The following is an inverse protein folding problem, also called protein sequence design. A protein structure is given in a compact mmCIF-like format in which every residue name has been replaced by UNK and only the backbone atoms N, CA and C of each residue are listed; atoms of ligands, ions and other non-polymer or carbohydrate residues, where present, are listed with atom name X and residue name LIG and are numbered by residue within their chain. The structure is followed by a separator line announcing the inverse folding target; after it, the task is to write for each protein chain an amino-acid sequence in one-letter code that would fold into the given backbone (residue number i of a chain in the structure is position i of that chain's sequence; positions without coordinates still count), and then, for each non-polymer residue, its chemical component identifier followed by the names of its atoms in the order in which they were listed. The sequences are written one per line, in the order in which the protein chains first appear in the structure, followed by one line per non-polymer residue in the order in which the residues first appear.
data_IF_157413327133
#
_entry.id   IF_157413327133
#
_cell.length_a   1.000
_cell.length_b   1.000
_cell.length_c   1.000
_cell.angle_alpha   90.00
_cell.angle_beta   90.00
_cell.angle_gamma   90.00
#
_symmetry.space_group_name_H-M   'P 1'
#
loop_
_entity.id
_entity.type
_entity.pdbx_description
1 polymer ?
#
# COMPACT_ATOMS: atom_id res chain seq x y z
N UNK A 1 30.08 6.41 1.20
CA UNK A 1 28.69 6.76 1.02
C UNK A 1 27.95 6.17 2.20
N UNK A 2 27.60 6.41 2.96
CA UNK A 2 26.90 5.85 3.92
C UNK A 2 25.35 5.51 3.80
N UNK A 3 24.92 4.03 3.40
CA UNK A 3 23.28 3.74 2.84
C UNK A 3 22.31 3.80 3.68
N UNK A 4 22.23 4.52 4.93
CA UNK A 4 21.27 5.05 5.56
C UNK A 4 20.69 6.52 6.29
N UNK A 5 21.30 7.51 5.68
CA UNK A 5 20.37 8.69 5.26
C UNK A 5 19.27 8.54 4.46
N UNK A 6 17.97 8.57 4.30
CA UNK A 6 17.55 8.91 3.27
C UNK A 6 17.21 10.29 3.68
N UNK A 7 17.75 11.16 3.06
CA UNK A 7 17.08 12.30 3.50
C UNK A 7 15.91 12.56 2.91
N UNK A 8 15.46 14.01 3.66
CA UNK A 8 13.86 14.43 3.47
C UNK A 8 13.87 14.65 1.75
N UNK A 9 14.68 14.46 1.04
CA UNK A 9 15.01 14.87 -0.94
C UNK A 9 14.34 13.27 -1.21
N UNK A 10 13.95 11.92 -0.81
CA UNK A 10 13.46 11.45 -1.83
C UNK A 10 12.11 11.12 -1.88
N UNK A 11 11.59 12.08 -1.05
CA UNK A 11 10.19 12.10 -1.57
C UNK A 11 9.92 13.30 -2.80
N UNK A 12 9.23 13.18 -3.59
CA UNK A 12 9.10 13.59 -4.89
C UNK A 12 7.80 14.03 -4.45
N UNK A 13 7.45 16.17 -4.14
CA UNK A 13 6.16 15.88 -3.90
C UNK A 13 5.72 16.62 -5.54
N UNK A 14 4.07 16.25 -5.82
CA UNK A 14 4.02 16.24 -6.90
C UNK A 14 2.46 17.17 -7.30
N UNK A 15 2.55 18.84 -7.26
CA UNK A 15 1.72 19.53 -7.13
C UNK A 15 1.13 20.23 -8.43
N UNK A 16 1.79 19.82 -9.82
CA UNK A 16 1.56 20.41 -10.57
C UNK A 16 1.10 19.41 -11.72
N UNK A 17 0.65 19.95 -12.78
CA UNK A 17 -0.31 19.66 -13.63
C UNK A 17 0.61 18.61 -14.96
N UNK A 18 1.99 19.45 -14.98
CA UNK A 18 3.06 18.59 -15.28
C UNK A 18 4.03 17.64 -14.85
N UNK A 19 3.75 17.73 -13.06
CA UNK A 19 4.79 16.87 -12.48
C UNK A 19 3.42 15.17 -12.60
N UNK A 20 2.40 15.55 -12.86
CA UNK A 20 1.12 14.59 -12.99
C UNK A 20 1.06 13.88 -13.91
N UNK A 21 1.51 14.75 -15.53
CA UNK A 21 1.72 14.02 -16.88
C UNK A 21 3.02 13.13 -16.57
N UNK A 22 4.36 13.67 -15.87
CA UNK A 22 5.05 13.00 -16.23
C UNK A 22 5.22 11.89 -15.31
N UNK A 23 4.62 11.80 -14.06
CA UNK A 23 4.66 10.61 -13.27
C UNK A 23 3.72 9.35 -14.15
N UNK A 24 2.73 9.60 -14.63
CA UNK A 24 1.58 8.75 -15.52
C UNK A 24 2.25 8.26 -16.03
N UNK A 25 2.99 9.15 -17.16
CA UNK A 25 4.02 8.76 -18.50
C UNK A 25 5.30 8.12 -17.80
N UNK A 26 5.55 7.78 -16.79
CA UNK A 26 6.99 7.25 -16.27
C UNK A 26 6.51 6.04 -15.70
N UNK A 27 5.26 6.00 -15.19
CA UNK A 27 4.39 4.71 -15.03
C UNK A 27 4.12 3.95 -16.13
N UNK A 28 3.54 4.25 -16.76
CA UNK A 28 3.10 3.70 -18.14
C UNK A 28 4.65 2.97 -19.02
N UNK A 29 5.46 3.63 -18.86
CA UNK A 29 6.61 3.61 -19.52
C UNK A 29 7.39 2.23 -18.92
N UNK A 30 7.54 2.01 -17.18
CA UNK A 30 7.89 0.96 -16.70
C UNK A 30 7.54 0.01 -16.81
N UNK A 31 5.96 0.20 -16.58
CA UNK A 31 5.08 -1.40 -16.78
C UNK A 31 5.14 -2.05 -17.73
N UNK A 32 5.38 -0.89 -19.73
CA UNK A 32 5.60 -1.60 -20.62
C UNK A 32 6.70 -2.03 -20.25
N UNK A 33 7.59 -1.89 -20.33
CA UNK A 33 9.18 -2.22 -20.09
C UNK A 33 9.53 -3.10 -18.85
N UNK A 34 8.00 -3.69 -17.98
CA UNK A 34 8.30 -4.66 -16.60
C UNK A 34 8.66 -6.27 -17.19
N UNK A 35 10.22 -6.63 -17.01
CA UNK A 35 10.04 -7.72 -16.98
C UNK A 35 10.45 -8.27 -15.55
N UNK A 36 9.66 -8.01 -14.59
CA UNK A 36 9.86 -7.99 -12.68
C UNK A 36 8.57 -8.93 -12.72
N UNK A 37 8.90 -9.77 -11.58
CA UNK A 37 7.72 -10.67 -11.27
C UNK A 37 6.84 -9.60 -10.08
N UNK A 38 7.64 -8.45 -9.41
CA UNK A 38 7.17 -7.55 -8.32
C UNK A 38 6.18 -6.67 -8.69
N UNK A 39 5.20 -6.37 -7.96
CA UNK A 39 4.53 -4.94 -8.84
C UNK A 39 4.86 -3.57 -8.79
N UNK A 40 4.51 -3.27 -9.38
CA UNK A 40 5.10 -1.61 -10.03
C UNK A 40 4.87 -0.78 -8.67
N UNK A 41 3.47 -0.65 -8.70
CA UNK A 41 2.77 0.21 -7.13
C UNK A 41 2.68 -0.33 -6.51
N UNK A 42 2.72 0.37 -5.10
CA UNK A 42 2.26 0.44 -3.77
C UNK A 42 1.52 1.85 -3.40
N UNK A 43 0.85 1.77 -2.85
CA UNK A 43 -0.42 2.93 -2.95
C UNK A 43 -0.71 2.97 -1.74
N UNK A 44 -0.73 4.04 -0.70
CA UNK A 44 -1.61 4.77 0.55
C UNK A 44 -2.23 5.56 0.34
N UNK A 45 -2.96 6.49 1.08
CA UNK A 45 -3.83 7.55 1.05
C UNK A 45 -3.87 8.41 2.22
N UNK A 46 -4.11 9.37 2.32
CA UNK A 46 -3.95 10.45 3.25
C UNK A 46 -5.55 11.33 3.19
N UNK A 47 -6.15 11.12 4.34
CA UNK A 47 -7.53 12.43 4.08
C UNK A 47 -7.50 13.53 4.88
N UNK A 48 -8.20 14.89 4.64
CA UNK A 48 -7.90 15.72 4.99
C UNK A 48 -8.38 15.82 7.18
N UNK A 49 -9.28 14.76 7.23
CA UNK A 49 -9.20 14.25 8.51
C UNK A 49 -9.96 13.27 8.68
N UNK A 50 -9.73 13.00 9.80
CA UNK A 50 -10.03 11.32 10.47
C UNK A 50 -11.05 10.91 10.54
N UNK A 51 -12.33 11.59 9.92
CA UNK A 51 -13.19 10.94 9.78
C UNK A 51 -13.72 10.04 8.54
N UNK A 52 -14.50 9.78 8.64
CA UNK A 52 -15.49 8.40 7.49
C UNK A 52 -15.62 9.18 6.15
N UNK A 53 -16.34 10.40 6.15
CA UNK A 53 -16.25 11.63 4.79
C UNK A 53 -15.24 12.34 4.51
N UNK A 54 -14.35 11.76 4.80
CA UNK A 54 -12.31 12.79 4.97
C UNK A 54 -12.11 12.81 3.74
N UNK A 55 -12.30 14.39 2.56
CA UNK A 55 -11.71 14.60 1.69
C UNK A 55 -10.78 14.08 1.16
N UNK A 56 -9.88 13.41 0.55
CA UNK A 56 -8.73 13.10 -0.10
C UNK A 56 -7.67 13.95 -0.17
N UNK A 57 -6.58 14.28 0.48
CA UNK A 57 -5.91 14.71 0.73
C UNK A 57 -4.39 14.93 0.02
N UNK A 58 -3.70 13.30 0.13
CA UNK A 58 -2.39 12.97 -0.59
C UNK A 58 -2.85 11.65 -0.83
N UNK A 59 -2.29 11.45 -2.40
CA UNK A 59 -1.89 10.13 -2.25
C UNK A 59 -0.18 9.48 -2.65
N UNK A 60 -0.29 8.71 -1.76
CA UNK A 60 1.49 8.20 -1.75
C UNK A 60 1.80 6.99 -2.96
N UNK A 61 2.51 7.21 -3.38
CA UNK A 61 2.85 6.08 -4.87
C UNK A 61 4.46 5.64 -4.35
N UNK A 62 4.68 4.42 -3.69
CA UNK A 62 6.00 4.16 -3.79
C UNK A 62 6.04 3.15 -5.39
N UNK A 63 7.05 3.60 -6.08
CA UNK A 63 7.66 2.87 -7.55
C UNK A 63 8.58 2.09 -6.90
N UNK A 64 8.18 0.21 -7.44
CA UNK A 64 9.44 -0.46 -7.34
C UNK A 64 9.60 -0.82 -8.85
N UNK A 65 11.01 -0.81 -9.35
CA UNK A 65 11.20 -1.18 -11.14
C UNK A 65 13.18 -1.32 -11.18
N UNK A 66 12.95 -2.07 -12.38
CA UNK A 66 14.19 -2.47 -12.67
C UNK A 66 14.50 -3.73 -12.30
N UNK A 67 15.60 -4.58 -12.43
CA UNK A 67 15.97 -5.78 -12.05
C UNK A 67 17.15 -5.13 -10.77
N UNK A 68 17.70 -4.22 -10.53
CA UNK A 68 17.84 -3.76 -9.14
C UNK A 68 17.32 -3.14 -8.02
N UNK A 69 16.04 -3.42 -8.33
CA UNK A 69 14.85 -3.18 -7.38
C UNK A 69 14.95 -1.74 -7.07
N UNK A 70 15.52 -0.87 -8.13
CA UNK A 70 14.61 0.60 -7.60
C UNK A 70 13.75 1.09 -6.63
N UNK A 71 14.24 2.60 -6.23
CA UNK A 71 12.45 3.03 -5.29
C UNK A 71 12.60 4.51 -5.66
N UNK A 72 11.55 4.75 -6.11
CA UNK A 72 10.93 6.41 -6.14
C UNK A 72 9.62 6.43 -5.21
N UNK A 73 10.11 7.46 -4.40
CA UNK A 73 8.30 7.35 -3.67
C UNK A 73 8.03 8.94 -4.27
N UNK A 74 6.78 9.02 -4.63
CA UNK A 74 5.91 10.19 -5.00
C UNK A 74 4.46 10.11 -3.91
N UNK A 75 4.79 11.73 -3.60
CA UNK A 75 3.29 12.33 -3.06
C UNK A 75 2.44 13.31 -3.88
N UNK A 76 1.73 12.73 -4.15
CA UNK A 76 0.37 13.45 -5.05
C UNK A 76 -0.10 14.25 -4.43
N UNK A 77 0.53 15.72 -5.11
CA UNK A 77 -1.33 16.55 -3.72
C UNK A 77 -2.05 16.94 -4.08
N UNK A 78 -3.21 16.08 -3.95
CA UNK A 78 -4.53 15.80 -4.13
C UNK A 78 -5.26 17.02 -3.61
N UNK A 79 -5.06 17.69 -2.44
CA UNK A 79 -5.80 18.71 -2.23
C UNK A 79 -5.62 20.15 -3.27
N UNK A 80 -4.48 20.37 -4.10
CA UNK A 80 -4.31 21.22 -4.82
C UNK A 80 -4.31 20.58 -6.00
N UNK A 81 -4.14 19.43 -6.46
CA UNK A 81 -4.61 18.95 -7.87
C UNK A 81 -6.05 18.77 -8.24
N UNK A 82 -7.16 18.63 -7.06
CA UNK A 82 -7.88 17.60 -7.02
C UNK A 82 -8.70 16.78 -8.01
N UNK A 83 -9.47 16.94 -9.02
CA UNK A 83 -9.68 15.92 -10.07
C UNK A 83 -8.44 15.82 -11.18
N UNK A 84 -7.78 16.97 -10.98
CA UNK A 84 -7.04 16.94 -12.20
C UNK A 84 -5.52 16.08 -11.79
N UNK A 85 -5.31 15.31 -10.94
CA UNK A 85 -4.44 14.99 -10.12
C UNK A 85 -4.77 13.18 -11.11
N UNK A 86 -6.11 13.08 -11.83
CA UNK A 86 -6.25 12.03 -11.75
C UNK A 86 -6.68 12.00 -13.24
N UNK A 87 -7.33 12.92 -13.91
CA UNK A 87 -8.33 12.97 -15.15
C UNK A 87 -6.55 13.32 -16.14
N UNK A 88 -6.05 14.22 -15.84
CA UNK A 88 -4.61 14.81 -16.53
C UNK A 88 -3.74 13.64 -17.19
N UNK A 89 -3.68 13.50 -18.27
CA UNK A 89 -3.16 12.36 -19.30
C UNK A 89 -1.99 13.26 -19.92
N UNK A 90 -1.43 12.38 -19.62
CA UNK A 90 0.36 11.97 -19.97
C UNK A 90 0.29 12.35 -21.26
N UNK A 91 1.85 12.91 -21.92
CA UNK A 91 1.99 12.50 -23.45
C UNK A 91 1.95 11.39 -24.17
N UNK A 92 1.49 9.87 -23.38
CA UNK A 92 1.81 8.22 -24.02
C UNK A 92 -0.03 8.34 -23.50
N UNK A 93 -1.03 9.51 -22.87
CA UNK A 93 -2.26 9.37 -23.16
C UNK A 93 -2.76 8.46 -21.65
N UNK A 94 -1.91 8.19 -20.94
CA UNK A 94 -1.88 7.31 -20.03
C UNK A 94 -2.44 8.46 -18.94
N UNK A 95 -3.45 8.33 -17.82
CA UNK A 95 -3.63 9.32 -16.57
C UNK A 95 -3.62 8.60 -15.64
N UNK A 96 -3.59 8.88 -14.27
CA UNK A 96 -3.67 8.06 -12.98
C UNK A 96 -4.90 7.38 -12.13
N UNK A 97 -5.54 7.69 -13.07
CA UNK A 97 -7.22 7.32 -13.61
C UNK A 97 -7.22 6.15 -14.12
N UNK A 98 -7.01 6.15 -15.48
CA UNK A 98 -6.71 5.24 -16.64
C UNK A 98 -5.77 3.96 -16.04
N UNK A 99 -4.45 4.72 -15.05
CA UNK A 99 -3.23 3.45 -14.30
C UNK A 99 -4.23 2.34 -13.39
N UNK A 100 -4.82 3.40 -12.57
CA UNK A 100 -5.86 2.94 -10.91
C UNK A 100 -6.80 1.89 -11.81
N UNK A 101 -7.60 2.20 -12.88
CA UNK A 101 -8.84 1.52 -13.30
C UNK A 101 -7.82 0.47 -14.14
N UNK A 102 -7.16 0.60 -14.52
CA UNK A 102 -6.47 -1.20 -15.59
C UNK A 102 -5.91 -2.29 -14.73
N UNK A 103 -6.51 -3.58 -15.16
CA UNK A 103 -5.79 -4.70 -14.43
C UNK A 103 -4.44 -5.10 -14.83
N UNK A 104 -4.06 -4.41 -15.76
CA UNK A 104 -2.43 -4.46 -16.69
C UNK A 104 -1.20 -4.08 -15.76
N UNK A 105 -1.47 -2.74 -14.74
CA UNK A 105 -1.17 -2.66 -13.51
C UNK A 105 -1.64 -3.44 -12.27
N UNK A 106 -0.91 -4.18 -11.63
CA UNK A 106 -0.33 -4.63 -10.65
C UNK A 106 -0.39 -3.54 -9.38
N UNK A 107 -1.17 -3.13 -8.41
CA UNK A 107 -0.70 -2.44 -7.16
C UNK A 107 -1.16 -2.97 -5.89
N UNK A 108 -0.43 -2.67 -5.11
CA UNK A 108 -0.29 -3.09 -3.71
C UNK A 108 -0.98 -2.04 -2.68
N UNK A 109 -1.74 -2.68 -1.67
CA UNK A 109 -2.27 -1.61 -1.07
C UNK A 109 -1.66 -2.46 0.35
N UNK A 110 -2.11 -2.51 1.79
CA UNK A 110 -2.31 -2.58 2.88
C UNK A 110 -3.65 -2.35 3.41
N UNK A 111 -4.61 -3.38 3.40
CA UNK A 111 -6.04 -3.13 3.84
C UNK A 111 -6.73 -1.44 2.60
N UNK A 112 -6.85 -2.87 1.47
CA UNK A 112 -7.50 -1.75 0.68
C UNK A 112 -8.94 -1.07 0.60
N UNK A 113 -9.30 -1.25 1.62
CA UNK A 113 -11.09 -1.51 1.86
C UNK A 113 -11.43 0.88 1.51
N UNK A 114 -10.80 1.35 2.82
CA UNK A 114 -10.97 2.33 2.84
C UNK A 114 -10.18 3.46 2.09
N UNK A 115 -9.54 2.72 0.80
CA UNK A 115 -8.91 3.21 -0.16
C UNK A 115 -9.32 3.55 -1.20
N UNK A 116 -10.15 2.16 -1.35
CA UNK A 116 -10.96 2.06 -2.81
C UNK A 116 -12.48 2.61 -2.78
N UNK A 117 -13.02 3.18 -1.08
CA UNK A 117 -14.31 3.41 -0.98
C UNK A 117 -13.80 5.24 -1.28
N UNK A 118 -13.07 5.83 -0.80
CA UNK A 118 -12.34 7.68 -1.04
C UNK A 118 -12.30 7.47 -2.51
N UNK A 119 -11.36 6.70 -2.92
CA UNK A 119 -11.24 6.93 -4.55
C UNK A 119 -12.46 6.63 -5.15
N UNK A 120 -13.29 5.60 -4.94
CA UNK A 120 -14.20 5.76 -6.05
C UNK A 120 -15.49 6.71 -5.92
N UNK A 121 -15.92 6.99 -4.15
CA UNK A 121 -16.65 7.50 -3.84
C UNK A 121 -16.41 9.52 -4.56
N UNK A 122 -15.01 10.07 -4.49
CA UNK A 122 -14.93 11.52 -4.70
C UNK A 122 -14.49 11.24 -6.20
N UNK A 123 -14.00 10.42 -6.40
CA UNK A 123 -13.40 10.64 -8.16
C UNK A 123 -13.95 9.62 -8.92
N UNK A 124 -14.35 8.31 -8.73
CA UNK A 124 -15.08 7.45 -9.66
C UNK A 124 -13.94 6.73 -10.35
N UNK A 125 -12.61 6.38 -9.28
CA UNK A 125 -11.55 5.35 -9.40
C UNK A 125 -12.00 3.88 -9.23
N UNK A 126 -12.19 2.86 -10.31
CA UNK A 126 -12.86 1.54 -9.84
C UNK A 126 -11.16 1.09 -10.20
N UNK A 127 -10.78 0.57 -8.81
CA UNK A 127 -9.72 0.03 -8.65
C UNK A 127 -9.46 -1.23 -9.25
N UNK A 128 -8.59 -1.33 -9.64
CA UNK A 128 -8.47 -3.11 -10.56
C UNK A 128 -6.87 -3.74 -10.53
N UNK A 129 -6.78 -5.25 -10.69
CA UNK A 129 -5.48 -5.80 -9.92
C UNK A 129 -4.84 -5.24 -8.78
N UNK A 130 -5.91 -5.33 -7.70
CA UNK A 130 -5.23 -5.16 -6.12
C UNK A 130 -4.61 -6.45 -5.61
N UNK A 131 -3.97 -6.46 -5.41
CA UNK A 131 -3.28 -7.15 -4.14
C UNK A 131 -3.32 -6.66 -2.86
N UNK A 132 -4.36 -7.01 -1.47
CA UNK A 132 -4.02 -6.81 -0.26
C UNK A 132 -3.19 -7.38 0.72
N UNK A 133 -2.02 -6.74 1.21
CA UNK A 133 -1.26 -7.06 2.08
C UNK A 133 -1.64 -7.98 2.90
N UNK A 134 -2.09 -7.22 3.74
CA UNK A 134 -3.27 -7.61 5.26
C UNK A 134 -4.25 -9.12 4.61
N UNK A 135 -4.33 -9.37 3.44
CA UNK A 135 -5.34 -10.35 3.30
C UNK A 135 -4.05 -11.90 2.94
N UNK A 136 -2.93 -11.19 2.23
CA UNK A 136 -1.67 -11.76 1.87
C UNK A 136 -1.10 -12.53 2.89
N UNK A 137 -1.28 -11.69 4.16
CA UNK A 137 -0.28 -11.95 5.41
C UNK A 137 -1.61 -13.16 6.15
N UNK A 138 -2.68 -12.44 6.01
CA UNK A 138 -3.56 -13.84 6.79
C UNK A 138 -3.57 -14.81 6.03
N UNK A 139 -3.64 -14.60 4.62
CA UNK A 139 -4.01 -16.38 3.94
C UNK A 139 -2.40 -17.50 4.07
N UNK A 140 -1.72 -16.79 4.44
CA UNK A 140 -0.17 -17.34 5.16
C UNK A 140 -0.08 -18.01 6.43
N UNK A 141 -1.51 -17.79 7.35
CA UNK A 141 -1.16 -18.49 8.47
C UNK A 141 -1.80 -20.01 8.19
N UNK A 142 -1.64 -20.87 9.13
CA UNK A 142 -1.31 -22.32 8.67
C UNK A 142 -2.66 -22.73 8.97
N UNK A 143 -3.54 -22.56 9.80
CA UNK A 143 -5.12 -22.61 10.60
C UNK A 143 -6.15 -21.56 10.78
N UNK A 144 -6.96 -22.21 10.74
CA UNK A 144 -8.09 -21.63 10.77
C UNK A 144 -8.60 -20.51 12.57
N UNK A 145 -7.70 -21.07 12.97
CA UNK A 145 -8.08 -20.19 14.55
C UNK A 145 -6.92 -19.01 14.34
N UNK A 146 -5.93 -19.46 13.98
CA UNK A 146 -4.90 -18.42 13.56
C UNK A 146 -5.65 -17.17 12.14
N UNK A 147 -6.30 -17.59 11.18
CA UNK A 147 -7.11 -16.32 10.66
C UNK A 147 -8.14 -15.78 11.28
N UNK A 148 -8.33 -15.74 12.51
CA UNK A 148 -9.58 -15.13 12.82
C UNK A 148 -9.74 -13.62 13.00
N UNK A 149 -8.09 -13.03 13.27
CA UNK A 149 -8.25 -11.64 12.50
C UNK A 149 -7.32 -11.04 11.81
N UNK A 150 -7.59 -10.14 11.46
CA UNK A 150 -6.75 -9.30 10.56
C UNK A 150 -5.66 -8.75 11.22
N UNK A 151 -4.52 -8.86 10.96
CA UNK A 151 -3.06 -8.11 11.69
C UNK A 151 -3.20 -6.15 10.96
N UNK A 152 -2.30 -5.73 12.10
CA UNK A 152 -2.67 -3.84 11.65
C UNK A 152 -1.19 -3.52 10.86
N UNK A 153 -0.50 -2.80 10.12
CA UNK A 153 0.33 -2.43 9.34
C UNK A 153 1.82 -2.66 10.59
N UNK A 154 1.77 -1.84 11.91
CA UNK A 154 2.82 -1.86 12.30
C UNK A 154 2.76 -3.06 13.52
N UNK A 155 2.12 -4.20 13.88
CA UNK A 155 2.52 -5.55 14.48
C UNK A 155 3.41 -5.79 13.55
N UNK A 156 2.49 -6.01 12.15
CA UNK A 156 2.70 -7.15 11.18
C UNK A 156 4.40 -6.81 10.88
N UNK A 157 4.46 -5.19 10.45
CA UNK A 157 6.35 -4.86 10.28
C UNK A 157 6.75 -5.31 11.17
N UNK A 158 6.80 -5.61 12.68
CA UNK A 158 7.62 -5.48 14.03
C UNK A 158 7.43 -7.04 14.05
N UNK A 159 6.64 -7.82 13.24
CA UNK A 159 6.64 -9.41 13.27
C UNK A 159 7.73 -9.98 12.28
N UNK A 160 7.55 -9.15 10.92
CA UNK A 160 8.13 -9.99 9.52
C UNK A 160 9.35 -9.24 9.55
N UNK A 161 9.53 -7.88 10.13
CA UNK A 161 11.07 -7.41 9.23
C UNK A 161 11.51 -6.93 10.34
N UNK A 162 11.38 -6.50 11.86
CA UNK A 162 12.01 -5.95 13.04
C UNK A 162 13.36 -7.16 13.16
N UNK A 163 14.30 -7.16 12.73
CA UNK A 163 15.30 -7.80 12.78
C UNK A 163 16.90 -6.75 12.37
N UNK A 164 18.22 -7.15 12.73
CA UNK A 164 19.03 -6.60 12.56
C UNK A 164 19.54 -5.28 12.01
N UNK A 165 19.38 -5.05 10.64
CA UNK A 165 19.67 -3.56 9.55
C UNK A 165 18.40 -3.22 9.83
N UNK A 166 17.01 -4.06 9.43
CA UNK A 166 15.73 -3.66 8.96
C UNK A 166 15.26 -2.81 10.82
N UNK A 167 15.98 -3.33 11.45
CA UNK A 167 15.54 -3.23 12.88
C UNK A 167 15.80 -1.64 13.49
N UNK A 168 16.85 -1.01 12.67
CA UNK A 168 17.60 0.16 12.72
C UNK A 168 16.70 1.29 11.91
N UNK A 169 16.54 0.68 11.08
CA UNK A 169 15.50 1.62 9.64
C UNK A 169 14.50 1.67 10.27
N UNK A 170 13.62 0.70 10.65
CA UNK A 170 11.94 0.52 11.06
C UNK A 170 12.18 1.68 12.49
N UNK A 171 12.62 1.66 13.34
CA UNK A 171 13.16 2.65 14.63
C UNK A 171 12.90 3.88 14.26
N UNK A 172 13.92 4.07 13.04
CA UNK A 172 14.15 5.92 12.72
C UNK A 172 12.36 6.02 11.83
N UNK A 173 11.94 5.39 11.29
CA UNK A 173 10.91 5.84 10.25
C UNK A 173 9.54 5.79 11.54
N UNK A 174 9.61 5.19 12.46
CA UNK A 174 8.61 5.07 13.43
C UNK A 174 8.76 5.99 14.04
N UNK A 175 10.02 6.55 14.17
CA UNK A 175 10.08 7.82 15.49
C UNK A 175 9.48 9.17 15.10
N UNK A 176 10.30 8.85 13.44
CA UNK A 176 10.54 10.39 12.89
C UNK A 176 9.25 10.82 12.03
N UNK A 177 8.31 9.57 11.42
CA UNK A 177 6.56 10.13 11.07
C UNK A 177 5.66 10.26 12.29
N UNK A 178 5.58 9.18 12.76
CA UNK A 178 4.53 8.90 13.98
C UNK A 178 4.58 10.02 15.09
N UNK A 179 5.57 9.81 15.78
CA UNK A 179 6.04 10.38 17.30
C UNK A 179 5.74 12.45 16.39
N UNK A 180 6.06 13.09 15.57
CA UNK A 180 6.15 14.31 14.98
C UNK A 180 4.05 14.71 14.69
N UNK A 181 3.76 13.16 14.04
CA UNK A 181 2.39 13.62 13.54
C UNK A 181 1.84 13.74 15.29
N UNK A 182 2.25 12.69 16.31
CA UNK A 182 1.18 12.68 17.28
C UNK A 182 1.43 14.06 17.99
N UNK A 183 2.11 14.46 18.05
CA UNK A 183 3.23 15.27 19.49
C UNK A 183 3.64 16.36 18.74
N UNK A 184 3.37 17.08 17.33
CA UNK A 184 3.92 18.17 16.92
C UNK A 184 2.96 19.52 16.81
N UNK A 185 3.27 20.44 17.00
CA UNK A 185 2.81 21.81 16.87
C UNK A 185 1.55 21.83 15.85
N UNK A 186 0.50 22.05 16.33
CA UNK A 186 -1.08 22.21 15.18
C UNK A 186 -1.63 20.64 15.92
N UNK A 187 -2.97 20.81 15.90
CA UNK A 187 -3.77 19.50 16.21
C UNK A 187 -3.72 19.01 15.03
N UNK A 188 -3.67 17.27 15.23
CA UNK A 188 -3.44 16.31 14.33
C UNK A 188 -4.15 16.84 12.85
N UNK A 189 -5.32 16.90 12.67
CA UNK A 189 -6.13 17.20 11.74
C UNK A 189 -5.85 18.23 10.85
N UNK A 190 -5.45 19.25 11.10
CA UNK A 190 -5.12 20.50 10.22
C UNK A 190 -3.45 20.13 9.35
N UNK A 191 -2.71 19.17 9.69
CA UNK A 191 -1.77 19.76 9.74
C UNK A 191 -1.35 18.71 8.47
N UNK A 192 -2.07 18.20 8.20
CA UNK A 192 -2.51 17.37 6.77
C UNK A 192 -2.64 18.69 5.46
N UNK A 193 -2.90 19.63 5.63
CA UNK A 193 -3.85 20.70 5.12
C UNK A 193 -2.90 21.80 4.67
N UNK A 194 -1.92 21.95 5.56
CA UNK A 194 -0.69 22.93 5.48
C UNK A 194 0.20 22.73 4.05
N UNK A 195 0.56 23.64 3.65
CA UNK A 195 1.40 23.83 2.75
C UNK A 195 2.19 24.65 2.61
N UNK A 196 3.47 24.38 1.97
CA UNK A 196 4.08 22.99 1.36
C UNK A 196 3.85 21.88 2.14
N UNK A 197 3.77 20.65 1.60
CA UNK A 197 3.40 19.93 2.41
C UNK A 197 4.73 19.65 3.52
N UNK A 198 4.63 19.64 5.17
CA UNK A 198 5.84 19.39 5.66
C UNK A 198 6.24 18.51 5.98
N UNK A 199 7.43 18.43 6.25
CA UNK A 199 8.68 17.43 6.15
C UNK A 199 7.87 16.09 6.67
N UNK A 200 7.56 16.65 7.70
CA UNK A 200 7.39 15.12 8.86
C UNK A 200 5.85 14.72 8.04
N UNK A 201 4.80 15.37 7.87
CA UNK A 201 4.10 14.34 6.70
C UNK A 201 4.61 13.73 5.93
N UNK A 202 5.62 14.34 4.82
CA UNK A 202 6.15 13.49 4.05
C UNK A 202 7.04 12.35 4.44
N UNK A 203 7.38 12.28 5.73
CA UNK A 203 8.47 10.68 6.60
C UNK A 203 6.77 9.90 6.46
N UNK A 204 6.03 10.54 7.07
CA UNK A 204 4.92 10.07 7.74
C UNK A 204 4.19 9.00 6.44
N UNK A 205 3.95 9.28 5.41
CA UNK A 205 3.16 9.05 4.19
C UNK A 205 4.31 8.01 3.58
N UNK A 206 5.71 8.30 3.62
CA UNK A 206 6.85 7.69 3.16
C UNK A 206 6.42 6.19 4.22
N UNK A 207 6.70 6.52 5.34
CA UNK A 207 6.41 4.74 6.57
C UNK A 207 5.35 3.55 5.77
N UNK A 208 4.05 4.45 5.64
CA UNK A 208 3.03 3.71 5.48
C UNK A 208 3.32 2.74 3.81
N UNK A 209 4.09 2.91 3.06
CA UNK A 209 4.18 2.59 1.88
C UNK A 209 5.26 1.89 1.70
N UNK A 210 6.46 1.99 2.63
CA UNK A 210 8.03 1.56 2.40
C UNK A 210 8.61 0.38 2.13
N UNK A 211 7.80 -0.21 3.57
CA UNK A 211 7.74 -1.67 3.70
C UNK A 211 7.06 -2.47 2.74
N UNK A 212 6.28 -2.01 2.32
CA UNK A 212 5.33 -3.42 1.86
C UNK A 212 5.86 -3.90 0.78
N UNK A 213 7.21 -3.62 -0.32
CA UNK A 213 7.48 -4.14 -1.47
C UNK A 213 8.42 -5.17 -0.44
N UNK A 214 9.03 -5.34 0.46
CA UNK A 214 9.96 -6.30 1.36
C UNK A 214 8.68 -7.30 1.45
N UNK A 215 7.42 -6.82 2.32
CA UNK A 215 6.41 -8.04 3.00
C UNK A 215 5.75 -8.55 1.49
N UNK A 216 4.97 -8.00 0.50
CA UNK A 216 4.64 -8.50 -1.02
C UNK A 216 5.92 -9.75 -1.06
N UNK A 217 7.49 -9.50 -1.31
CA UNK A 217 8.15 -10.59 -1.59
C UNK A 217 8.37 -11.41 -0.67
N UNK A 218 8.36 -11.22 0.44
CA UNK A 218 8.45 -12.41 1.14
C UNK A 218 7.67 -13.45 1.13
N UNK A 219 5.99 -12.60 0.98
CA UNK A 219 4.80 -13.40 0.94
C UNK A 219 4.75 -14.41 0.06
N UNK A 220 5.18 -13.74 -1.23
CA UNK A 220 4.79 -14.48 -2.37
C UNK A 220 6.08 -14.96 -2.86
N UNK A 221 6.89 -15.24 -2.18
CA UNK A 221 8.48 -16.46 -2.67
C UNK A 221 7.61 -17.33 -1.97
N UNK A 222 7.12 -17.04 -1.02
CA UNK A 222 7.26 -18.37 0.34
C UNK A 222 5.67 -19.04 -0.14
N UNK A 223 4.96 -17.84 -0.40
CA UNK A 223 3.45 -18.76 -0.51
C UNK A 223 2.80 -18.53 -1.94
N UNK A 224 3.62 -18.72 -3.12
CA UNK A 224 2.83 -18.40 -4.34
C UNK A 224 1.49 -19.20 -4.51
N UNK A 225 1.22 -20.05 -3.92
CA UNK A 225 -0.60 -21.21 -4.39
C UNK A 225 -1.25 -20.12 -3.64
N UNK A 226 -0.92 -18.82 -2.80
CA UNK A 226 -2.39 -18.25 -2.05
C UNK A 226 -2.53 -17.07 -3.42
N UNK A 227 -1.37 -16.74 -4.01
CA UNK A 227 -1.84 -15.16 -4.68
C UNK A 227 -2.97 -15.38 -5.56
N UNK A 228 -3.33 -16.38 -6.63
CA UNK A 228 -4.94 -16.34 -6.97
C UNK A 228 -6.28 -16.10 -6.10
N UNK A 229 -6.36 -16.49 -4.96
CA UNK A 229 -6.91 -16.46 -3.97
C UNK A 229 -6.91 -14.88 -3.37
N UNK A 230 -6.04 -14.59 -2.84
CA UNK A 230 -5.82 -13.08 -2.57
C UNK A 230 -6.07 -12.43 -3.53
N UNK A 231 -5.57 -11.99 -5.24
CA UNK A 231 -6.15 -11.56 -5.86
C UNK A 231 -8.12 -11.29 -5.86
N UNK A 232 -8.42 -12.49 -5.84
CA UNK A 232 -10.44 -12.83 -5.77
C UNK A 232 -10.26 -11.95 -4.42
N UNK A 233 -9.83 -11.99 -3.45
CA UNK A 233 -10.21 -11.48 -2.38
C UNK A 233 -9.89 -10.17 -1.92
N UNK A 234 -9.14 -9.40 -2.72
CA UNK A 234 -8.18 -8.57 -2.82
C UNK A 234 -9.80 -7.57 -3.90
N UNK A 235 -10.13 -8.33 -4.80
CA UNK A 235 -11.04 -7.35 -6.07
C UNK A 235 -12.60 -7.46 -5.21
N UNK A 236 -12.68 -8.90 -4.35
CA UNK A 236 -14.22 -8.53 -3.94
C UNK A 236 -14.12 -7.29 -2.62
N UNK A 237 -13.30 -6.96 -1.83
CA UNK A 237 -12.80 -6.01 -1.36
C UNK A 237 -13.12 -4.60 -1.69
N UNK A 238 -12.93 -4.62 -2.79
CA UNK A 238 -12.68 -3.19 -3.48
C UNK A 238 -14.08 -3.01 -4.30
N UNK A 239 -14.88 -4.41 -4.53
CA UNK A 239 -15.91 -4.08 -4.78
C UNK A 239 -17.02 -4.06 -3.67
N UNK A 240 -16.67 -4.43 -2.60
CA UNK A 240 -17.67 -4.09 -1.64
C UNK A 240 -17.84 -3.10 -0.92
N UNK A 241 -16.22 -2.67 -1.04
CA UNK A 241 -16.18 -0.85 -0.44
C UNK A 241 -16.93 0.41 -1.10
N UNK A 242 -16.77 -0.25 -2.40
CA UNK A 242 -17.37 0.72 -3.62
C UNK A 242 -18.86 1.00 -3.60
N UNK A 243 -19.75 0.00 -2.62
CA UNK A 243 -21.05 -0.01 -2.72
C UNK A 243 -21.16 0.90 -1.23
N UNK A 244 -20.85 0.37 0.10
CA UNK A 244 -20.48 0.22 1.12
C UNK A 244 -19.66 0.53 1.94
N UNK A 245 -19.39 1.07 2.76
CA UNK A 245 -18.01 0.99 3.76
C UNK A 245 -18.50 1.65 4.63
N UNK A 246 -18.57 1.48 5.83
CA UNK A 246 -18.27 1.84 7.69
C UNK A 246 -16.71 1.46 7.90
N UNK A 247 -15.96 2.48 8.31
CA UNK A 247 -13.99 2.62 8.35
C UNK A 247 -14.42 2.18 10.45
N UNK A 248 -15.98 2.56 10.62
CA UNK A 248 -15.89 2.19 12.33
C UNK A 248 -16.29 0.87 12.63
N UNK A 249 -16.48 0.22 11.26
CA UNK A 249 -17.49 -1.12 11.55
C UNK A 249 -16.57 -1.91 12.82
N UNK A 250 -17.24 -2.81 13.47
CA UNK A 250 -16.57 -3.83 14.35
C UNK A 250 -15.75 -4.80 13.85
N UNK A 251 -16.63 -5.34 12.85
CA UNK A 251 -16.09 -6.32 12.04
C UNK A 251 -15.15 -6.46 11.34
N UNK A 252 -14.47 -5.48 11.07
CA UNK A 252 -13.24 -5.23 9.73
C UNK A 252 -12.16 -5.81 10.20
N UNK A 253 -11.82 -6.49 11.27
CA UNK A 253 -10.58 -7.14 11.41
C UNK A 253 -10.68 -8.69 11.59
N UNK A 254 -12.06 -9.15 11.02
CA UNK A 254 -12.31 -10.47 11.01
C UNK A 254 -11.86 -11.15 10.29
N UNK A 255 -11.71 -12.57 10.03
CA UNK A 255 -11.18 -13.39 8.66
C UNK A 255 -12.45 -13.35 7.98
N UNK A 256 -11.38 -12.79 6.72
CA UNK A 256 -12.32 -12.50 5.40
C UNK A 256 -12.56 -14.05 4.01
N UNK A 257 -12.16 -14.98 4.95
CA UNK A 257 -11.75 -16.33 3.73
C UNK A 257 -13.69 -16.76 4.08
N UNK A 258 -14.35 -17.36 3.25
CA UNK A 258 -15.15 -18.35 3.45
C UNK A 258 -15.03 -19.59 4.25
N UNK A 259 -15.55 -20.76 4.01
CA UNK A 259 -15.42 -21.66 5.19
C UNK A 259 -14.60 -22.80 4.19
N UNK A 260 -15.31 -22.93 2.76
CA UNK A 260 -14.43 -23.70 1.64
C UNK A 260 -13.16 -22.90 1.46
N UNK A 261 -12.77 -22.23 1.58
CA UNK A 261 -11.35 -20.72 1.59
C UNK A 261 -10.82 -21.27 2.62
N UNK A 262 -11.33 -21.17 3.59
CA UNK A 262 -10.41 -21.52 5.09
C UNK A 262 -10.13 -23.17 4.87
N UNK A 263 -10.95 -23.86 4.18
CA UNK A 263 -10.43 -25.63 3.79
C UNK A 263 -9.11 -25.72 3.06
N UNK A 264 -9.32 -24.48 1.94
CA UNK A 264 -8.58 -24.79 0.71
C UNK A 264 -6.90 -24.45 1.02
N UNK A 265 -7.00 -23.44 2.25
CA UNK A 265 -5.80 -22.68 2.65
C UNK A 265 -5.02 -23.88 3.82
N UNK A 266 -6.08 -24.60 4.42
CA UNK A 266 -5.65 -25.51 5.59
C UNK A 266 -4.73 -26.67 4.69
N UNK A 267 -5.63 -27.28 3.51
CA UNK A 267 -5.15 -28.33 2.76
C UNK A 267 -3.90 -28.03 2.25
N UNK A 268 -3.84 -26.57 1.68
CA UNK A 268 -1.76 -26.16 1.38
C UNK A 268 -0.86 -25.93 2.55
N UNK A 269 -1.34 -25.36 3.48
CA UNK A 269 -0.17 -25.67 4.68
C UNK A 269 -0.17 -27.04 4.68
N UNK A 270 -1.07 -27.64 5.42
CA UNK A 270 -0.34 -29.16 5.49
C UNK A 270 0.69 -29.94 4.14
N UNK A 271 0.29 -29.61 3.09
CA UNK A 271 1.16 -30.05 1.91
C UNK A 271 2.30 -29.06 2.35
N UNK A 272 2.42 -28.32 2.24
CA UNK A 272 4.03 -27.39 2.27
C UNK A 272 4.08 -26.53 4.14
N UNK A 273 4.59 -26.96 4.85
CA UNK A 273 3.84 -26.69 6.15
C UNK A 273 5.57 -25.33 6.44
N UNK A 274 6.13 -25.91 5.65
CA UNK A 274 7.59 -24.72 5.87
C UNK A 274 7.19 -23.48 5.06
N UNK A 275 6.68 -23.47 4.45
CA UNK A 275 6.08 -22.43 3.15
C UNK A 275 4.61 -21.19 4.16
N UNK A 276 4.35 -21.82 5.15
CA UNK A 276 3.03 -21.30 6.06
C UNK A 276 3.80 -20.85 7.32
N UNK A 277 2.60 -19.88 8.08
CA UNK A 277 3.27 -19.11 9.23
C UNK A 277 4.64 -18.51 8.81
N UNK A 278 4.59 -17.44 7.94
CA UNK A 278 5.89 -16.44 7.98
C UNK A 278 6.73 -16.17 9.22
N UNK A 279 7.71 -16.73 8.98
CA UNK A 279 9.03 -16.87 10.31
C UNK A 279 10.03 -15.43 9.88
N UNK A 280 10.44 -15.31 10.46
CA UNK A 280 12.13 -14.32 10.57
C UNK A 280 13.02 -15.77 9.90
N UNK A 281 13.38 -15.04 8.59
CA UNK A 281 14.49 -16.01 7.92
C UNK A 281 13.77 -17.26 6.66
N UNK A 282 12.53 -17.37 6.79
CA UNK A 282 12.23 -17.78 5.67
C UNK A 282 12.05 -17.11 4.69
N UNK A 283 12.87 -17.28 3.82
CA UNK A 283 13.06 -16.45 2.24
C UNK A 283 14.80 -15.91 2.15
N UNK A 284 15.81 -16.59 1.65
CA UNK A 284 16.79 -15.82 1.29
C UNK A 284 16.81 -14.64 0.58
N UNK A 285 17.37 -13.71 1.14
CA UNK A 285 17.41 -12.03 1.09
C UNK A 285 18.12 -12.23 -0.51
#
# INVERSE_FOLDING_TARGET
MQPWKMPTSDVEVISTIQGVKSLADGIAVLNASQRNSLPLLYIDIEQKSLGGNGELNLLTILLCYGTDFRRRLYLVDINVLANQAFSTRGYYGASLRSILNSPSYQKVFFDARHSSHILYGQYGIKLQSVHDLQLMENACRSKVDKREHLQTFEPLIQKLLVHGKSRRRWFVDKFNGEWLYRHGPGAPHRVFQKRPVVAYIRLYCCRNVRFMPELYSKICRTTPLIMDLVAQESQNRVDESQKEYNPFASGRLTNPWTAEENKKLDCWAEMNPDFFDLRLGNGVL
#
